data_IF_703989635910
#
_entry.id   IF_703989635910
#
_cell.length_a   1.000
_cell.length_b   1.000
_cell.length_c   1.000
_cell.angle_alpha   90.00
_cell.angle_beta   90.00
_cell.angle_gamma   90.00
#
_symmetry.space_group_name_H-M   'P 1'
#
loop_
_entity.id
_entity.type
_entity.pdbx_description
1 polymer ?
#
# COMPACT_ATOMS: atom_id res chain seq x y z
N UNK A 1 -14.81 -19.38 -4.99
CA UNK A 1 -15.73 -19.07 -4.43
C UNK A 1 -15.49 -17.29 -4.92
N UNK A 2 -16.65 -16.62 -4.92
CA UNK A 2 -16.73 -14.99 -5.18
C UNK A 2 -15.61 -14.18 -4.51
N UNK A 3 -14.25 -13.52 -4.86
CA UNK A 3 -13.73 -12.54 -4.19
C UNK A 3 -14.42 -12.36 -2.87
N UNK A 4 -15.97 -11.53 -3.20
CA UNK A 4 -16.11 -11.00 -2.30
C UNK A 4 -16.83 -11.30 -0.97
N UNK A 5 -16.55 -12.79 -1.34
CA UNK A 5 -17.16 -13.81 0.01
C UNK A 5 -15.72 -14.20 0.65
N UNK A 6 -14.57 -14.35 0.14
CA UNK A 6 -13.28 -14.57 0.91
C UNK A 6 -13.16 -13.26 1.66
N UNK A 7 -13.30 -11.95 1.22
CA UNK A 7 -13.31 -10.73 1.68
C UNK A 7 -13.89 -10.63 3.13
N UNK A 8 -15.70 -11.54 2.90
CA UNK A 8 -16.39 -11.39 3.84
C UNK A 8 -15.82 -12.49 5.24
N UNK A 9 -15.02 -13.57 4.54
CA UNK A 9 -15.38 -14.17 5.59
C UNK A 9 -13.39 -13.87 6.42
N UNK A 10 -12.22 -13.34 5.63
CA UNK A 10 -11.78 -12.80 6.21
C UNK A 10 -11.73 -11.53 7.12
N UNK A 11 -13.09 -10.69 7.02
CA UNK A 11 -13.24 -9.94 8.27
C UNK A 11 -13.72 -10.73 9.65
N UNK A 12 -14.10 -11.64 9.11
CA UNK A 12 -15.08 -12.21 10.42
C UNK A 12 -13.79 -12.86 10.96
N UNK A 13 -13.02 -13.30 10.67
CA UNK A 13 -12.03 -14.17 11.13
C UNK A 13 -10.82 -12.73 11.77
N UNK A 14 -10.91 -11.89 11.14
CA UNK A 14 -10.19 -11.03 11.71
C UNK A 14 -10.57 -10.16 12.75
N UNK A 15 -11.95 -9.84 13.50
CA UNK A 15 -12.94 -9.54 13.92
C UNK A 15 -13.10 -10.51 15.25
N UNK A 16 -12.88 -11.89 14.99
CA UNK A 16 -12.53 -13.12 16.29
C UNK A 16 -11.43 -12.77 16.37
N UNK A 17 -10.13 -12.39 15.70
CA UNK A 17 -8.90 -12.44 16.31
C UNK A 17 -9.42 -11.15 17.07
N UNK A 18 -9.56 -9.96 17.00
CA UNK A 18 -9.19 -8.46 18.11
C UNK A 18 -10.20 -9.06 19.08
N UNK A 19 -11.61 -9.42 19.00
CA UNK A 19 -12.03 -10.09 20.66
C UNK A 19 -11.50 -11.14 21.14
N UNK A 20 -10.88 -12.10 20.66
CA UNK A 20 -10.09 -13.53 21.43
C UNK A 20 -8.68 -12.81 22.05
N UNK A 21 -7.80 -11.78 20.97
CA UNK A 21 -6.63 -11.14 21.88
C UNK A 21 -7.10 -9.51 22.89
N UNK A 22 -8.03 -9.49 22.58
CA UNK A 22 -8.59 -7.95 23.70
C UNK A 22 -9.22 -8.91 25.13
N UNK A 23 -9.77 -10.57 24.71
CA UNK A 23 -9.90 -11.27 26.10
C UNK A 23 -9.02 -12.03 26.75
N UNK A 24 -7.84 -11.97 26.24
CA UNK A 24 -6.67 -12.60 26.69
C UNK A 24 -5.81 -11.56 27.29
N UNK A 25 -5.85 -10.41 26.83
CA UNK A 25 -5.21 -8.81 27.66
C UNK A 25 -6.06 -8.84 29.07
N UNK A 26 -7.57 -9.24 28.92
CA UNK A 26 -8.40 -8.97 29.92
C UNK A 26 -7.79 -9.69 31.49
N UNK A 27 -7.43 -11.32 30.51
CA UNK A 27 -7.00 -11.80 31.73
C UNK A 27 -5.63 -12.32 31.95
N UNK A 28 -4.60 -12.10 31.29
CA UNK A 28 -3.51 -12.01 31.58
C UNK A 28 -2.68 -10.27 32.10
N UNK A 29 -3.36 -9.66 31.85
CA UNK A 29 -3.02 -7.99 32.39
C UNK A 29 -2.02 -7.19 31.30
N UNK A 30 -1.79 -5.99 31.53
CA UNK A 30 -1.09 -5.78 30.12
C UNK A 30 0.67 -5.83 30.72
N UNK A 31 0.99 -6.52 29.69
CA UNK A 31 2.26 -6.89 29.86
C UNK A 31 3.26 -6.77 28.33
N UNK A 32 4.43 -6.90 28.25
CA UNK A 32 4.89 -6.34 26.61
C UNK A 32 4.23 -7.56 25.92
N UNK A 33 4.01 -8.78 26.06
CA UNK A 33 4.04 -9.73 25.57
C UNK A 33 2.02 -9.55 24.80
N UNK A 34 1.35 -9.44 25.82
CA UNK A 34 0.19 -8.99 25.32
C UNK A 34 -0.14 -7.63 24.60
N UNK A 35 0.75 -6.63 24.97
CA UNK A 35 0.61 -5.35 24.28
C UNK A 35 0.93 -5.51 22.70
N UNK A 36 2.37 -6.00 22.47
CA UNK A 36 2.34 -6.86 21.09
C UNK A 36 1.40 -7.66 20.52
N UNK A 37 1.08 -8.51 20.77
CA UNK A 37 -0.46 -9.57 20.06
C UNK A 37 -1.13 -8.41 19.96
N UNK A 38 -1.77 -7.12 21.25
CA UNK A 38 -2.72 -6.49 20.72
C UNK A 38 -2.51 -5.89 19.28
N UNK A 39 -1.10 -4.76 19.64
CA UNK A 39 -0.49 -4.16 18.07
C UNK A 39 -0.52 -4.97 16.76
N UNK A 40 -0.16 -6.40 17.04
CA UNK A 40 -0.16 -7.12 15.86
C UNK A 40 -1.45 -7.44 15.35
N UNK A 41 -2.43 -7.58 15.92
CA UNK A 41 -4.01 -8.23 15.67
C UNK A 41 -4.59 -6.52 15.21
N UNK A 42 -4.73 -5.55 15.51
CA UNK A 42 -4.93 -3.97 15.03
C UNK A 42 -4.20 -3.35 13.82
N UNK A 43 -2.54 -4.01 13.67
CA UNK A 43 -2.48 -3.68 12.51
C UNK A 43 -2.44 -4.69 10.98
N UNK A 44 -2.81 -6.05 11.56
CA UNK A 44 -3.64 -7.19 10.43
C UNK A 44 -4.96 -6.36 10.18
N UNK A 45 -6.01 -5.61 10.76
CA UNK A 45 -6.69 -5.25 10.70
C UNK A 45 -6.92 -3.65 9.75
N UNK A 46 -5.87 -2.82 10.25
CA UNK A 46 -5.50 -1.71 9.21
C UNK A 46 -4.88 -2.47 7.73
N UNK A 47 -4.06 -3.64 7.91
CA UNK A 47 -3.61 -3.99 6.54
C UNK A 47 -4.93 -4.70 5.54
N UNK A 48 -5.82 -5.26 6.00
CA UNK A 48 -7.26 -5.53 5.46
C UNK A 48 -7.96 -4.62 4.96
N UNK A 49 -8.12 -3.51 5.77
CA UNK A 49 -9.35 -2.33 5.52
C UNK A 49 -8.17 -1.65 3.86
N UNK A 50 -6.94 -1.94 4.22
CA UNK A 50 -6.08 -1.17 3.48
C UNK A 50 -6.47 -2.26 1.13
N UNK A 51 -6.48 -3.52 1.91
CA UNK A 51 -6.61 -4.67 1.13
C UNK A 51 -7.99 -4.18 0.21
N UNK A 52 -8.63 -4.12 0.73
CA UNK A 52 -10.32 -3.14 0.61
C UNK A 52 -10.51 -2.58 -0.17
N UNK A 53 -9.57 -1.47 -0.08
CA UNK A 53 -9.17 0.27 -0.64
C UNK A 53 -8.59 -0.52 -2.06
N UNK A 54 -7.89 -1.64 -2.20
CA UNK A 54 -7.15 -1.71 -3.11
C UNK A 54 -8.13 -2.74 -4.34
N UNK A 55 -8.87 -3.63 -3.47
CA UNK A 55 -9.49 -4.18 -4.53
C UNK A 55 -10.68 -3.50 -5.31
N UNK A 56 -11.34 -2.85 -4.59
CA UNK A 56 -12.33 -1.32 -4.74
C UNK A 56 -11.73 -0.30 -5.84
N UNK A 57 -10.72 -0.49 -6.08
CA UNK A 57 -9.91 0.62 -6.88
C UNK A 57 -9.60 -0.39 -8.43
N UNK A 58 -8.93 -1.47 -8.34
CA UNK A 58 -8.83 -2.62 -9.21
C UNK A 58 -9.80 -2.93 -9.91
N UNK A 59 -11.00 -3.26 -9.03
CA UNK A 59 -12.26 -3.32 -9.55
C UNK A 59 -12.61 -2.12 -10.63
N UNK A 60 -12.65 -0.72 -9.98
CA UNK A 60 -12.62 0.43 -10.78
C UNK A 60 -12.42 0.33 -11.91
N UNK A 61 -11.12 0.11 -11.78
CA UNK A 61 -10.01 0.25 -13.39
C UNK A 61 -10.39 -1.02 -14.09
N UNK A 62 -10.69 -2.12 -13.59
CA UNK A 62 -11.67 -3.13 -14.51
C UNK A 62 -12.65 -2.53 -15.22
N UNK A 63 -13.15 -2.23 -14.35
CA UNK A 63 -14.74 -2.16 -15.04
C UNK A 63 -14.78 -0.65 -15.61
N UNK A 64 -13.75 0.55 -15.63
CA UNK A 64 -13.37 1.22 -16.97
C UNK A 64 -12.59 0.34 -17.72
N UNK A 65 -13.49 0.92 -18.90
CA UNK A 65 -12.92 0.67 -20.28
C UNK A 65 -11.82 1.58 -20.61
N UNK A 66 -10.70 0.82 -21.06
CA UNK A 66 -9.59 1.72 -21.49
C UNK A 66 -9.53 2.91 -22.05
N UNK A 67 -9.95 4.15 -21.76
CA UNK A 67 -9.49 5.43 -22.20
C UNK A 67 -8.20 5.07 -23.25
N UNK A 68 -8.06 5.54 -24.38
CA UNK A 68 -6.46 5.28 -24.58
C UNK A 68 -5.92 7.05 -23.74
N UNK A 69 -5.21 6.82 -22.90
CA UNK A 69 -4.78 7.82 -22.23
C UNK A 69 -3.98 9.08 -23.16
N UNK A 70 -4.37 10.31 -23.09
CA UNK A 70 -3.39 11.20 -23.67
C UNK A 70 -2.32 11.04 -23.89
N UNK A 71 -1.77 10.47 -24.49
CA UNK A 71 -0.17 10.24 -24.77
C UNK A 71 0.42 11.79 -24.87
N UNK A 72 1.28 12.15 -23.81
CA UNK A 72 1.70 13.66 -24.06
C UNK A 72 3.10 12.88 -25.37
N UNK A 73 3.32 13.42 -26.15
CA UNK A 73 4.42 13.12 -26.81
C UNK A 73 5.73 13.89 -26.36
N UNK A 74 6.55 13.05 -25.52
CA UNK A 74 8.20 13.69 -25.78
C UNK A 74 8.45 13.55 -26.73
N UNK A 75 9.37 15.19 -27.38
CA UNK A 75 9.80 15.52 -28.35
C UNK A 75 11.64 14.84 -28.18
N UNK A 76 11.67 14.22 -29.45
CA UNK A 76 13.30 13.57 -29.22
C UNK A 76 14.21 14.51 -29.84
N UNK A 77 14.08 15.58 -29.52
CA UNK A 77 14.97 16.73 -29.53
C UNK A 77 16.05 16.40 -28.19
N UNK A 78 17.39 16.92 -28.27
CA UNK A 78 18.19 16.98 -27.54
C UNK A 78 18.15 18.18 -26.33
N UNK A 79 18.00 17.70 -25.27
CA UNK A 79 17.87 18.96 -24.18
C UNK A 79 18.73 20.24 -24.24
N UNK A 80 18.84 21.39 -24.03
CA UNK A 80 19.68 22.10 -24.39
C UNK A 80 20.72 21.72 -22.90
N UNK A 81 21.99 21.98 -22.96
CA UNK A 81 23.41 21.81 -22.39
C UNK A 81 23.23 22.54 -20.73
N UNK A 82 22.43 23.74 -21.36
CA UNK A 82 22.44 25.23 -20.06
C UNK A 82 21.25 24.35 -19.27
N UNK A 83 20.58 23.56 -19.35
CA UNK A 83 19.47 22.60 -18.58
C UNK A 83 20.00 22.05 -17.37
N UNK A 84 21.33 21.34 -18.05
CA UNK A 84 21.68 20.74 -17.16
C UNK A 84 23.06 21.03 -16.08
N UNK A 85 23.35 22.71 -15.99
CA UNK A 85 24.34 22.80 -15.39
C UNK A 85 24.56 23.08 -14.19
N UNK A 86 23.76 22.71 -13.44
CA UNK A 86 23.79 23.33 -11.96
C UNK A 86 23.32 21.79 -11.55
N UNK A 87 22.73 20.63 -12.18
CA UNK A 87 22.43 19.26 -11.78
C UNK A 87 23.63 18.71 -10.80
N UNK A 88 24.95 18.79 -11.48
CA UNK A 88 25.63 18.27 -10.97
C UNK A 88 26.77 18.21 -9.44
N UNK A 89 25.75 18.77 -8.85
CA UNK A 89 25.99 18.76 -7.29
C UNK A 89 26.12 17.86 -6.39
N UNK A 90 25.42 16.70 -7.03
CA UNK A 90 25.54 15.42 -6.54
C UNK A 90 27.14 14.34 -6.85
N UNK A 91 27.92 14.69 -7.84
CA UNK A 91 28.86 14.03 -8.44
C UNK A 91 28.62 13.00 -9.32
N UNK A 92 27.63 13.19 -9.82
CA UNK A 92 27.45 11.82 -10.65
C UNK A 92 26.89 12.01 -12.10
N UNK A 93 27.35 13.18 -12.50
CA UNK A 93 27.48 13.48 -14.13
C UNK A 93 28.52 12.53 -14.53
N UNK A 94 28.56 11.73 -15.66
CA UNK A 94 29.98 11.78 -16.46
C UNK A 94 30.91 12.11 -16.65
N UNK A 95 32.18 12.61 -15.98
CA UNK A 95 33.63 12.78 -16.81
C UNK A 95 33.58 12.38 -18.13
N UNK A 96 33.92 13.13 -19.37
CA UNK A 96 34.37 13.00 -20.74
C UNK A 96 35.90 13.78 -20.14
N UNK A 97 36.91 12.98 -20.16
CA UNK A 97 38.27 13.52 -20.33
C UNK A 97 37.87 13.81 -21.57
#
# INVERSE_FOLDING_TARGET
MSTTAELAELHDLVGGLRRCVTALKARFGDNPATRRIVIDADRILTDIELLDTDVSELDLERAAVPQPSEKIAIPDTEYDREFWRDVDDEGVGGHRY
#
